data_IF_306022758730
#
_entry.id   IF_306022758730
#
_cell.length_a   1.000
_cell.length_b   1.000
_cell.length_c   1.000
_cell.angle_alpha   90.00
_cell.angle_beta   90.00
_cell.angle_gamma   90.00
#
_symmetry.space_group_name_H-M   'P 1'
#
loop_
_entity.id
_entity.type
_entity.pdbx_description
1 polymer ?
#
# COMPACT_ATOMS: atom_id res chain seq x y z
N UNK A 1 -24.09 6.97 15.05
CA UNK A 1 -23.76 6.82 14.91
C UNK A 1 -22.67 5.96 14.55
N UNK A 2 -22.11 6.11 14.54
CA UNK A 2 -21.64 6.58 14.34
C UNK A 2 -20.81 5.54 13.24
N UNK A 3 -20.67 6.02 12.33
CA UNK A 3 -20.68 5.39 11.55
C UNK A 3 -19.14 5.24 11.19
N UNK A 4 -18.37 4.27 11.62
CA UNK A 4 -16.97 4.08 11.51
C UNK A 4 -16.36 3.92 10.15
N UNK A 5 -15.56 4.35 9.53
CA UNK A 5 -15.40 4.08 8.52
C UNK A 5 -14.22 3.21 8.22
N UNK A 6 -14.41 2.34 7.39
CA UNK A 6 -13.06 0.73 7.57
C UNK A 6 -11.71 1.57 7.56
N UNK A 7 -11.40 0.82 8.17
CA UNK A 7 -9.48 0.36 8.20
C UNK A 7 -9.06 1.22 7.33
N UNK A 8 -9.11 0.32 5.95
CA UNK A 8 -8.37 0.48 5.08
C UNK A 8 -8.91 1.91 4.52
N UNK A 9 -9.87 2.70 4.42
CA UNK A 9 -9.95 3.88 3.88
C UNK A 9 -9.04 4.88 5.37
N UNK A 10 -8.99 4.91 6.60
CA UNK A 10 -8.49 5.10 7.20
C UNK A 10 -6.68 4.80 7.02
N UNK A 11 -6.52 3.90 6.72
CA UNK A 11 -4.94 3.48 6.21
C UNK A 11 -4.72 4.35 5.35
N UNK A 12 -5.70 4.44 4.27
CA UNK A 12 -5.18 4.98 3.07
C UNK A 12 -4.90 6.87 3.38
N UNK A 13 -5.80 7.21 4.18
CA UNK A 13 -6.14 8.78 4.76
C UNK A 13 -4.26 8.96 5.33
N UNK A 14 -4.40 7.99 6.19
CA UNK A 14 -3.01 8.23 7.27
C UNK A 14 -1.76 8.43 6.10
N UNK A 15 -1.64 7.43 5.41
CA UNK A 15 -0.74 7.40 4.04
C UNK A 15 0.20 8.73 3.17
N UNK A 16 -1.18 8.83 3.18
CA UNK A 16 -1.74 10.43 1.98
C UNK A 16 -0.73 11.30 2.73
N UNK A 17 -1.31 11.25 3.77
CA UNK A 17 -0.91 12.46 5.04
C UNK A 17 0.79 12.42 5.05
N UNK A 18 1.05 11.38 5.49
CA UNK A 18 2.58 10.87 5.38
C UNK A 18 3.02 11.54 4.08
N UNK A 19 2.95 10.82 2.93
CA UNK A 19 2.94 11.69 1.74
C UNK A 19 3.69 12.42 1.64
N UNK A 20 2.78 13.90 2.01
CA UNK A 20 2.99 14.98 1.71
C UNK A 20 3.36 15.87 2.79
N UNK A 21 3.30 15.16 3.94
CA UNK A 21 3.91 15.99 4.95
C UNK A 21 5.66 15.35 5.40
N UNK A 22 5.65 13.97 5.50
CA UNK A 22 7.22 13.54 5.29
C UNK A 22 8.05 13.64 3.93
N UNK A 23 7.44 13.36 2.75
CA UNK A 23 7.94 13.03 1.91
C UNK A 23 7.68 13.91 0.87
N UNK A 24 6.97 15.42 1.53
CA UNK A 24 6.93 16.38 0.26
C UNK A 24 6.70 16.15 -1.00
N UNK A 25 5.80 14.87 -0.77
CA UNK A 25 5.16 14.65 -2.37
C UNK A 25 3.78 15.28 -2.59
N UNK A 26 3.70 15.14 -4.00
CA UNK A 26 2.11 15.20 -4.76
C UNK A 26 1.29 13.90 -4.63
N UNK A 27 0.42 13.99 -4.00
CA UNK A 27 -1.07 13.14 -4.18
C UNK A 27 -1.47 13.49 -5.05
N UNK A 28 -1.71 12.62 -6.17
CA UNK A 28 -2.28 13.17 -7.41
C UNK A 28 -3.62 12.15 -7.55
N UNK A 29 -3.44 11.02 -6.90
CA UNK A 29 -4.75 9.97 -7.53
C UNK A 29 -4.87 9.10 -5.98
N UNK A 30 -6.02 8.80 -5.44
CA UNK A 30 -6.53 7.80 -4.70
C UNK A 30 -7.68 7.02 -4.99
N UNK A 31 -7.76 5.69 -4.64
CA UNK A 31 -8.95 5.03 -4.93
C UNK A 31 -8.69 4.13 -3.55
N UNK A 32 -10.43 3.67 -3.55
CA UNK A 32 -10.41 2.76 -2.13
C UNK A 32 -11.84 1.42 -2.74
N UNK A 33 -11.09 0.49 -3.09
CA UNK A 33 -12.07 -0.45 -3.55
C UNK A 33 -13.22 -0.72 -3.12
N UNK A 34 -14.49 -0.91 -3.96
CA UNK A 34 -15.96 -0.82 -3.35
C UNK A 34 -16.01 -1.49 -2.26
N UNK A 35 -15.21 -3.06 -2.12
CA UNK A 35 -15.68 -3.74 -0.92
C UNK A 35 -14.80 -3.21 -0.05
N UNK A 36 -13.74 -2.54 0.02
CA UNK A 36 -13.06 -2.59 1.12
C UNK A 36 -11.80 -3.29 0.86
N UNK A 37 -11.64 -3.42 0.01
CA UNK A 37 -10.49 -4.69 0.35
C UNK A 37 -9.22 -3.94 0.15
N UNK A 38 -9.36 -3.07 -0.40
CA UNK A 38 -7.61 -2.48 -0.77
C UNK A 38 -8.16 -1.06 -1.62
N UNK A 39 -7.05 -0.34 -1.30
CA UNK A 39 -7.12 1.11 -1.49
C UNK A 39 -5.74 1.55 -2.59
N UNK A 40 -5.63 2.44 -3.21
CA UNK A 40 -4.69 2.58 -3.85
C UNK A 40 -4.16 4.00 -3.83
N UNK A 41 -2.84 4.93 -3.90
CA UNK A 41 -2.70 5.73 -3.59
C UNK A 41 -1.48 6.49 -4.94
N UNK A 42 -1.59 7.06 -5.86
CA UNK A 42 -0.54 7.36 -6.82
C UNK A 42 -0.41 8.73 -6.23
N UNK A 43 1.64 9.09 -6.01
CA UNK A 43 1.74 10.58 -5.87
C UNK A 43 2.93 10.61 -6.91
N UNK A 44 3.21 11.83 -6.71
CA UNK A 44 4.62 12.75 -7.50
C UNK A 44 5.92 12.75 -6.60
N UNK A 45 6.45 12.68 -6.81
CA UNK A 45 7.89 12.80 -6.19
C UNK A 45 9.38 13.41 -6.81
N UNK A 46 9.90 14.72 -6.51
CA UNK A 46 10.96 14.91 -7.48
C UNK A 46 10.39 13.93 -8.83
N UNK A 47 9.42 14.46 -9.45
CA UNK A 47 9.50 14.84 -11.27
C UNK A 47 9.29 12.97 -11.22
N UNK A 48 9.07 12.31 -9.98
CA UNK A 48 8.92 10.87 -10.83
C UNK A 48 7.52 10.49 -9.92
N UNK A 49 6.74 9.67 -10.75
CA UNK A 49 5.13 8.86 -9.88
C UNK A 49 5.44 7.90 -9.83
N UNK A 50 4.81 7.78 -8.34
CA UNK A 50 4.77 6.30 -7.41
C UNK A 50 3.24 5.51 -7.54
N UNK A 51 3.27 4.92 -7.07
CA UNK A 51 2.33 4.54 -6.77
C UNK A 51 2.24 2.95 -5.55
N UNK A 52 1.40 3.20 -4.60
CA UNK A 52 1.43 2.29 -3.08
C UNK A 52 -0.06 1.63 -3.40
N UNK A 53 -0.14 0.52 -3.34
CA UNK A 53 -1.37 -0.59 -3.09
C UNK A 53 -1.64 -0.96 -1.73
N UNK A 54 -2.52 -0.96 -1.15
CA UNK A 54 -2.91 -1.63 -0.13
C UNK A 54 -3.84 -2.54 0.05
N UNK A 55 -3.84 -3.50 0.23
CA UNK A 55 -4.41 -5.37 0.62
C UNK A 55 -4.94 -5.37 1.38
N UNK A 56 -6.01 -6.09 2.29
CA UNK A 56 -6.55 -6.49 3.29
C UNK A 56 -6.03 -8.31 2.76
N UNK A 57 -5.49 -8.72 3.33
CA UNK A 57 -4.88 -9.65 3.17
C UNK A 57 -5.38 -10.73 4.26
N UNK A 58 -5.97 -10.67 5.35
CA UNK A 58 -6.89 -11.13 6.25
C UNK A 58 -7.30 -12.49 5.91
N UNK A 59 -8.07 -12.55 5.22
CA UNK A 59 -8.59 -13.83 4.61
C UNK A 59 -8.12 -14.93 3.86
N UNK A 60 -6.39 -14.35 3.26
CA UNK A 60 -5.68 -14.94 2.73
C UNK A 60 -4.81 -15.81 3.50
N UNK A 61 -4.92 -17.29 3.26
CA UNK A 61 -4.05 -18.07 3.97
C UNK A 61 -2.78 -18.31 3.47
N UNK A 62 -1.77 -17.40 5.13
CA UNK A 62 -0.47 -17.25 5.06
C UNK A 62 0.05 -18.14 4.40
N UNK A 63 -0.45 -19.77 4.49
CA UNK A 63 0.80 -20.60 3.78
C UNK A 63 0.74 -20.88 2.86
N UNK A 64 -0.34 -20.20 1.89
CA UNK A 64 -0.35 -20.26 0.43
C UNK A 64 0.25 -19.27 -0.22
N UNK A 65 1.03 -18.33 0.00
CA UNK A 65 2.21 -17.41 -0.08
C UNK A 65 3.25 -17.86 0.39
N UNK A 66 4.24 -18.90 -0.05
CA UNK A 66 4.89 -18.83 0.96
C UNK A 66 5.81 -18.28 0.71
N UNK A 67 5.98 -17.61 1.91
CA UNK A 67 7.00 -17.13 2.13
C UNK A 67 8.34 -17.31 1.95
N UNK A 68 8.71 -18.57 2.12
CA UNK A 68 10.24 -19.48 1.46
C UNK A 68 9.98 -18.49 0.09
N UNK A 69 9.25 -18.90 -0.91
CA UNK A 69 9.34 -18.36 -2.07
C UNK A 69 10.18 -16.86 -2.11
N UNK A 70 9.21 -15.95 -1.45
CA UNK A 70 8.85 -14.42 -1.32
C UNK A 70 10.31 -14.21 -1.05
N UNK A 71 11.45 -14.67 -0.16
CA UNK A 71 12.23 -14.93 1.08
C UNK A 71 13.55 -14.79 -0.04
N UNK A 72 13.12 -15.96 -1.06
CA UNK A 72 14.58 -16.26 -2.13
C UNK A 72 14.34 -15.47 -2.91
N UNK A 73 13.05 -14.44 -3.38
CA UNK A 73 13.29 -13.53 -4.21
C UNK A 73 13.90 -12.51 -4.15
N UNK A 74 13.60 -12.29 -3.12
CA UNK A 74 14.06 -10.97 -1.88
C UNK A 74 15.85 -11.20 -2.02
N UNK A 75 16.32 -12.17 -1.46
CA UNK A 75 17.73 -12.95 -1.27
C UNK A 75 18.33 -12.71 -2.98
N UNK A 76 17.60 -12.86 -3.36
CA UNK A 76 18.40 -13.22 -4.91
C UNK A 76 18.32 -11.75 -5.26
N UNK A 77 17.39 -11.29 -5.02
CA UNK A 77 17.55 -9.79 -5.81
C UNK A 77 19.01 -8.85 -4.76
N UNK A 78 19.01 -9.23 -3.76
CA UNK A 78 19.69 -8.10 -2.91
C UNK A 78 21.29 -9.10 -3.27
N UNK A 79 21.26 -10.08 -3.60
CA UNK A 79 22.85 -11.23 -4.11
C UNK A 79 23.34 -10.24 -4.91
N UNK A 80 22.29 -9.56 -6.08
CA UNK A 80 23.22 -9.61 -7.22
C UNK A 80 22.94 -8.28 -7.15
N UNK A 81 22.96 -7.46 -5.91
CA UNK A 81 23.19 -6.17 -6.34
C UNK A 81 24.62 -5.29 -5.62
#
# INVERSE_FOLDING_TARGET
>A
MNKKLPDIYNIRRVLENCIEEKLKGNVTDVGTWLDFSGADIAFELKGKRYNIEINDITNEEEEEIPQENWVKGYNKWKKTK
#
